data_IF_294631463637
#
_entry.id   IF_294631463637
#
_cell.length_a   1.000
_cell.length_b   1.000
_cell.length_c   1.000
_cell.angle_alpha   90.00
_cell.angle_beta   90.00
_cell.angle_gamma   90.00
#
_symmetry.space_group_name_H-M   'P 1'
#
loop_
_entity.id
_entity.type
_entity.pdbx_description
1 polymer ?
#
# COMPACT_ATOMS: atom_id res chain seq x y z
N UNK A 1 35.22 14.64 -68.10
CA UNK A 1 35.27 16.02 -68.66
C UNK A 1 35.27 16.91 -67.29
N UNK A 2 36.16 17.20 -66.55
CA UNK A 2 36.97 18.59 -66.68
C UNK A 2 36.03 19.61 -65.83
N UNK A 3 36.52 20.04 -64.75
CA UNK A 3 37.89 20.34 -64.33
C UNK A 3 37.09 21.60 -63.30
N UNK A 4 38.64 21.25 -61.87
CA UNK A 4 38.95 22.59 -61.99
C UNK A 4 38.77 24.07 -61.35
N UNK A 5 39.43 24.50 -60.54
CA UNK A 5 40.16 24.91 -59.80
C UNK A 5 40.05 25.71 -58.84
N UNK A 6 40.44 26.02 -57.49
CA UNK A 6 41.17 26.83 -56.42
C UNK A 6 41.13 28.11 -55.93
N UNK A 7 41.95 28.61 -54.94
CA UNK A 7 42.22 29.29 -54.43
C UNK A 7 41.47 30.26 -53.60
N UNK A 8 41.98 30.45 -52.12
CA UNK A 8 42.41 30.94 -51.08
C UNK A 8 42.06 32.72 -51.13
N UNK A 9 41.63 33.23 -49.81
CA UNK A 9 42.14 34.70 -49.23
C UNK A 9 41.98 34.55 -48.13
N UNK A 10 42.95 34.48 -47.31
CA UNK A 10 43.03 34.79 -45.48
C UNK A 10 42.47 36.29 -45.24
N UNK A 11 41.56 36.25 -44.32
CA UNK A 11 41.85 37.78 -43.48
C UNK A 11 41.30 37.63 -42.21
N UNK A 12 42.59 37.77 -41.26
CA UNK A 12 42.51 37.54 -40.57
C UNK A 12 41.27 38.84 -39.50
N UNK A 13 40.38 38.75 -38.50
CA UNK A 13 39.73 39.63 -37.55
C UNK A 13 39.23 38.56 -36.19
N UNK A 14 40.38 39.37 -35.49
CA UNK A 14 40.04 38.91 -34.19
C UNK A 14 38.89 39.72 -33.57
N UNK A 15 37.66 38.30 -32.65
CA UNK A 15 36.16 38.95 -31.84
C UNK A 15 36.63 38.48 -31.04
N UNK A 16 36.19 38.60 -29.69
CA UNK A 16 35.92 38.41 -28.09
C UNK A 16 35.40 36.99 -28.16
N UNK A 17 35.88 36.18 -27.07
CA UNK A 17 34.94 34.84 -26.89
C UNK A 17 34.04 35.35 -25.87
N UNK A 18 33.02 35.69 -26.06
CA UNK A 18 31.82 35.31 -24.63
C UNK A 18 31.76 34.24 -24.80
N UNK A 19 32.04 33.46 -23.59
CA UNK A 19 31.64 31.78 -23.15
C UNK A 19 30.45 31.71 -22.96
N UNK A 20 29.51 31.40 -23.93
CA UNK A 20 28.10 30.89 -23.73
C UNK A 20 28.46 29.30 -22.96
N UNK A 21 28.56 28.81 -21.48
CA UNK A 21 28.93 28.02 -21.59
C UNK A 21 27.44 27.09 -21.89
N UNK A 22 27.33 26.16 -22.79
CA UNK A 22 26.15 25.11 -23.11
C UNK A 22 26.47 24.14 -22.02
N UNK A 23 25.69 24.39 -20.86
CA UNK A 23 25.72 23.14 -20.40
C UNK A 23 24.43 21.97 -20.52
N UNK A 24 25.03 21.00 -20.94
CA UNK A 24 24.28 19.51 -20.90
C UNK A 24 23.62 19.40 -19.67
N UNK A 25 22.19 19.69 -20.00
CA UNK A 25 21.38 19.38 -18.99
C UNK A 25 21.50 17.50 -19.09
N UNK A 26 21.69 17.09 -17.93
CA UNK A 26 21.57 16.25 -17.96
C UNK A 26 19.90 15.35 -17.12
N UNK A 27 19.11 14.60 -17.76
CA UNK A 27 18.07 14.60 -17.29
C UNK A 27 18.37 14.33 -15.74
N UNK A 28 17.97 15.55 -15.07
CA UNK A 28 17.68 15.05 -13.97
C UNK A 28 16.76 14.25 -13.01
N UNK A 29 17.36 13.01 -12.60
CA UNK A 29 16.51 12.03 -11.97
C UNK A 29 15.19 12.46 -11.38
N UNK A 30 13.87 12.32 -11.40
CA UNK A 30 12.87 12.75 -10.51
C UNK A 30 12.77 12.21 -9.01
N UNK A 31 13.76 12.72 -8.62
CA UNK A 31 14.03 12.38 -7.31
C UNK A 31 12.82 12.61 -6.40
N UNK A 32 12.21 11.48 -5.58
CA UNK A 32 10.86 11.79 -5.12
C UNK A 32 11.11 12.50 -3.86
N UNK A 33 10.65 13.58 -3.58
CA UNK A 33 10.92 14.51 -2.60
C UNK A 33 10.07 13.75 -1.43
N UNK A 34 11.14 13.02 -0.60
CA UNK A 34 11.27 12.64 0.50
C UNK A 34 10.53 13.76 1.92
N UNK A 35 9.99 13.63 2.25
CA UNK A 35 9.60 14.55 3.64
C UNK A 35 10.79 14.69 4.14
N UNK A 36 11.31 15.59 4.93
CA UNK A 36 12.23 15.99 6.08
C UNK A 36 11.99 14.61 6.85
N UNK A 37 13.34 14.09 7.21
CA UNK A 37 13.57 13.39 8.25
C UNK A 37 12.76 11.73 8.34
N UNK A 38 12.08 11.89 6.54
CA UNK A 38 11.91 9.82 5.66
C UNK A 38 13.14 9.53 5.46
N UNK A 39 13.60 8.14 6.21
CA UNK A 39 14.43 7.33 5.50
C UNK A 39 14.22 5.82 4.67
N UNK A 40 14.84 5.43 4.32
CA UNK A 40 14.62 3.93 3.73
C UNK A 40 15.70 3.15 4.10
N UNK A 41 15.02 2.49 4.71
CA UNK A 41 15.37 0.95 4.89
C UNK A 41 15.45 -0.27 4.56
N UNK A 42 16.06 -1.07 4.80
CA UNK A 42 16.07 -2.62 3.76
C UNK A 42 16.22 -3.49 5.56
N UNK A 43 14.56 -4.13 5.68
CA UNK A 43 14.24 -4.76 6.86
C UNK A 43 14.43 -6.49 6.26
N UNK A 44 15.62 -7.21 6.95
CA UNK A 44 15.73 -8.22 6.70
C UNK A 44 13.99 -9.49 7.18
N UNK A 45 13.94 -10.16 6.25
CA UNK A 45 12.38 -11.21 6.32
C UNK A 45 13.15 -12.47 6.19
N UNK A 46 13.40 -13.42 7.31
CA UNK A 46 13.96 -14.54 7.05
C UNK A 46 13.00 -15.30 6.70
N UNK A 47 11.31 -14.99 7.37
CA UNK A 47 10.32 -15.90 6.95
C UNK A 47 10.17 -15.87 4.91
N UNK A 48 10.53 -14.66 4.32
CA UNK A 48 10.27 -14.93 2.72
C UNK A 48 11.97 -14.51 2.14
N UNK A 49 13.29 -14.53 3.03
CA UNK A 49 14.60 -14.79 2.73
C UNK A 49 15.17 -13.94 1.83
N UNK A 50 14.59 -12.60 2.20
CA UNK A 50 15.04 -11.42 1.27
C UNK A 50 14.76 -10.08 2.39
N UNK A 51 15.36 -9.52 2.06
CA UNK A 51 15.49 -7.72 3.00
C UNK A 51 14.53 -6.77 2.59
N UNK A 52 13.08 -6.63 2.62
CA UNK A 52 12.29 -5.73 2.46
C UNK A 52 12.36 -4.31 2.75
N UNK A 53 11.90 -3.90 1.51
CA UNK A 53 12.26 -2.17 1.57
C UNK A 53 11.32 -1.51 2.28
N UNK A 54 11.38 -0.28 2.84
CA UNK A 54 10.52 0.14 4.14
C UNK A 54 11.29 1.37 4.18
N UNK A 55 9.89 2.78 3.70
CA UNK A 55 10.41 4.12 4.18
C UNK A 55 9.79 4.29 5.36
N UNK A 56 11.00 4.30 6.61
CA UNK A 56 10.25 5.03 7.68
C UNK A 56 10.40 6.55 8.29
N UNK A 57 9.55 7.15 8.80
CA UNK A 57 9.50 8.26 9.70
C UNK A 57 9.63 8.41 11.12
N UNK A 58 10.58 8.56 12.01
CA UNK A 58 10.60 8.98 13.20
C UNK A 58 8.95 10.22 13.95
N UNK A 59 8.52 9.71 14.38
CA UNK A 59 7.80 10.90 15.08
C UNK A 59 7.13 10.61 16.35
N UNK A 60 7.19 9.24 16.98
CA UNK A 60 6.87 8.97 18.26
C UNK A 60 6.99 7.58 18.54
N UNK A 61 6.89 6.57 20.07
CA UNK A 61 6.86 5.74 20.11
C UNK A 61 6.17 4.40 18.89
N UNK A 62 4.63 4.64 18.69
CA UNK A 62 3.53 4.05 18.62
C UNK A 62 3.96 4.64 16.53
N UNK A 63 3.18 3.66 15.30
CA UNK A 63 3.68 3.57 14.13
C UNK A 63 2.29 3.64 13.73
N UNK A 64 1.76 4.18 12.58
CA UNK A 64 1.23 3.63 11.26
C UNK A 64 1.39 3.19 10.32
N UNK A 65 1.38 2.10 10.19
CA UNK A 65 1.99 0.88 9.05
C UNK A 65 0.78 1.37 7.97
N UNK A 66 1.56 1.53 6.50
CA UNK A 66 0.91 2.12 5.23
C UNK A 66 0.97 0.60 4.60
N UNK A 67 -0.33 0.17 3.89
CA UNK A 67 -0.38 -1.05 3.49
C UNK A 67 -1.15 -0.55 2.01
N UNK A 68 -0.11 -0.86 0.94
CA UNK A 68 -0.37 -0.32 -0.62
C UNK A 68 -1.77 -1.29 -1.16
N UNK A 69 -1.92 -0.81 -2.37
CA UNK A 69 -3.00 -1.55 -3.13
C UNK A 69 -2.20 -2.43 -3.84
N UNK A 70 -3.09 -3.53 -5.14
CA UNK A 70 -2.81 -4.41 -5.95
C UNK A 70 -1.26 -4.13 -6.31
N UNK A 71 -1.45 -2.59 -6.90
CA UNK A 71 -0.16 -1.90 -7.79
C UNK A 71 1.02 -1.78 -6.89
N UNK A 72 1.62 -2.46 -5.46
CA UNK A 72 2.59 -1.76 -4.80
C UNK A 72 4.08 -1.33 -5.51
N UNK A 73 4.47 -0.68 -5.10
CA UNK A 73 5.85 -0.53 -5.53
C UNK A 73 6.74 -1.17 -5.05
N UNK A 74 7.16 -2.05 -6.01
CA UNK A 74 8.74 -2.82 -5.67
C UNK A 74 9.69 -2.30 -4.70
N UNK A 75 10.32 -1.13 -4.85
CA UNK A 75 11.14 -0.34 -4.14
C UNK A 75 10.56 0.46 -2.78
N UNK A 76 9.40 1.43 -3.27
CA UNK A 76 9.20 2.40 -2.36
C UNK A 76 7.38 2.04 -2.57
N UNK A 77 6.96 2.52 -0.96
CA UNK A 77 5.19 2.07 -1.15
C UNK A 77 4.77 3.13 -1.97
N UNK A 78 3.59 2.99 -2.33
CA UNK A 78 2.74 3.97 -3.30
C UNK A 78 2.22 5.03 -2.68
N UNK A 79 1.84 4.74 -0.67
CA UNK A 79 1.63 6.04 0.13
C UNK A 79 2.55 6.79 0.05
N UNK A 80 3.98 6.43 -0.15
CA UNK A 80 4.84 7.70 -0.25
C UNK A 80 4.57 8.48 -1.51
N UNK A 81 4.35 7.59 -2.68
CA UNK A 81 4.73 8.44 -3.65
C UNK A 81 3.63 8.99 -4.89
N UNK A 82 2.13 8.20 -4.33
CA UNK A 82 1.24 8.82 -4.71
C UNK A 82 0.47 9.39 -3.89
N UNK A 83 0.63 8.49 -2.13
CA UNK A 83 -0.56 9.00 -0.90
C UNK A 83 -0.21 9.98 -0.20
N UNK A 84 1.09 10.82 -0.26
CA UNK A 84 1.31 12.04 0.23
C UNK A 84 1.83 12.00 1.45
N UNK A 85 1.73 10.33 2.18
CA UNK A 85 1.46 10.29 3.58
C UNK A 85 2.94 11.01 4.29
N UNK A 86 3.80 10.93 4.01
CA UNK A 86 5.32 11.37 4.95
C UNK A 86 4.71 12.77 5.18
N UNK A 87 4.38 13.44 3.98
CA UNK A 87 4.29 15.09 4.62
C UNK A 87 2.94 14.99 5.49
N UNK A 88 1.73 14.56 5.01
CA UNK A 88 0.45 14.67 5.88
C UNK A 88 0.73 14.13 7.22
N UNK A 89 1.18 13.26 7.73
CA UNK A 89 1.53 12.37 8.81
C UNK A 89 2.78 12.75 9.33
N UNK A 90 3.31 13.84 9.05
CA UNK A 90 4.96 15.01 9.72
C UNK A 90 4.66 15.72 10.61
N UNK A 91 4.80 15.79 11.57
CA UNK A 91 4.47 16.32 13.14
C UNK A 91 3.71 15.74 14.20
N UNK A 92 2.56 14.50 13.36
CA UNK A 92 1.60 14.24 13.71
C UNK A 92 1.70 13.37 15.41
N UNK A 93 3.00 13.16 15.96
CA UNK A 93 3.77 12.71 17.21
C UNK A 93 3.41 11.24 17.06
N UNK A 94 3.38 10.59 15.37
CA UNK A 94 3.57 9.10 15.18
C UNK A 94 4.53 9.08 14.14
N UNK A 95 5.18 7.48 14.73
CA UNK A 95 5.58 6.95 13.37
C UNK A 95 5.44 6.67 12.37
N UNK A 96 5.93 6.67 11.31
CA UNK A 96 5.40 6.20 10.12
C UNK A 96 5.99 4.85 9.32
N UNK A 97 5.43 3.83 8.75
CA UNK A 97 6.16 2.53 8.28
C UNK A 97 5.24 2.42 7.33
N UNK A 98 5.99 2.33 5.73
CA UNK A 98 5.62 1.94 4.79
C UNK A 98 6.06 0.99 3.97
N UNK A 99 5.98 0.01 3.92
CA UNK A 99 7.10 -1.29 3.70
C UNK A 99 6.23 -1.18 1.66
N UNK A 100 7.33 -0.97 1.01
CA UNK A 100 7.20 -2.06 -0.33
C UNK A 100 7.27 -3.04 -0.98
N UNK A 101 6.66 -3.55 -1.92
CA UNK A 101 7.16 -5.22 -2.83
C UNK A 101 6.01 -5.84 -2.27
N UNK A 102 4.54 -5.34 -1.88
CA UNK A 102 3.62 -6.17 -1.54
C UNK A 102 2.45 -6.28 -2.69
N UNK A 103 2.69 -5.96 -3.91
CA UNK A 103 2.46 -5.92 -4.97
C UNK A 103 1.31 -7.87 -4.81
N UNK A 104 -0.08 -7.68 -5.62
CA UNK A 104 -0.61 -9.05 -5.25
C UNK A 104 -0.43 -9.72 -4.04
N UNK A 105 -0.15 -9.78 -3.59
CA UNK A 105 -0.08 -10.80 -1.84
C UNK A 105 -1.28 -10.85 -1.37
N UNK A 106 -1.61 -9.56 -1.11
CA UNK A 106 -3.08 -9.39 0.01
C UNK A 106 -2.57 -9.29 1.68
N UNK A 107 -1.02 -9.06 1.17
CA UNK A 107 0.04 -8.97 2.79
C UNK A 107 -0.57 -10.45 3.74
N UNK A 108 -0.87 -11.03 2.92
CA UNK A 108 -1.01 -12.58 3.87
C UNK A 108 0.24 -13.57 3.65
N UNK A 109 0.36 -14.79 4.93
CA UNK A 109 1.25 -15.65 4.27
C UNK A 109 0.73 -16.43 3.46
N UNK A 110 1.34 -16.98 2.17
CA UNK A 110 0.88 -17.84 1.29
C UNK A 110 0.87 -19.33 1.67
N UNK A 111 0.36 -20.50 1.34
CA UNK A 111 0.61 -21.55 1.85
C UNK A 111 1.61 -22.24 0.64
N UNK A 112 1.43 -21.66 -0.57
CA UNK A 112 2.27 -22.21 -1.82
C UNK A 112 3.26 -21.69 -2.15
N UNK A 113 3.92 -20.66 -1.79
CA UNK A 113 4.90 -19.81 -1.66
C UNK A 113 5.52 -18.76 -0.79
N UNK A 114 6.35 -20.00 -0.50
CA UNK A 114 7.48 -18.47 0.91
C UNK A 114 7.87 -17.62 0.82
N UNK A 115 8.16 -16.99 -0.75
CA UNK A 115 8.55 -15.94 -0.97
C UNK A 115 7.54 -14.93 -0.49
N UNK A 116 6.34 -14.85 -0.16
CA UNK A 116 5.08 -14.20 0.34
C UNK A 116 4.68 -14.60 1.45
N UNK A 117 5.48 -14.35 2.41
CA UNK A 117 4.77 -14.47 4.06
C UNK A 117 4.65 -13.33 5.08
N UNK A 118 3.64 -12.28 4.08
CA UNK A 118 3.82 -10.76 4.70
C UNK A 118 2.96 -10.74 5.75
N UNK A 119 2.14 -11.66 6.01
CA UNK A 119 1.21 -11.44 7.73
C UNK A 119 2.43 -11.96 8.37
N UNK A 120 3.49 -12.65 8.30
CA UNK A 120 4.57 -12.81 9.21
C UNK A 120 5.50 -12.07 9.34
N UNK A 121 5.84 -11.57 8.40
CA UNK A 121 6.84 -10.46 8.67
C UNK A 121 6.34 -8.99 9.29
N UNK A 122 4.85 -8.85 8.44
CA UNK A 122 4.04 -7.62 9.24
C UNK A 122 3.92 -7.35 10.87
N UNK A 123 3.57 -8.93 10.99
CA UNK A 123 2.87 -8.87 12.35
C UNK A 123 4.26 -9.43 13.95
N UNK A 124 4.88 -9.64 12.93
CA UNK A 124 6.16 -10.07 13.91
C UNK A 124 7.71 -9.64 13.42
N UNK A 125 7.96 -9.84 12.29
CA UNK A 125 9.94 -9.64 11.83
C UNK A 125 9.71 -7.94 11.84
N UNK A 126 8.86 -7.09 11.10
CA UNK A 126 8.91 -5.74 11.14
C UNK A 126 8.65 -5.47 12.68
N UNK A 127 7.80 -5.12 12.81
CA UNK A 127 7.69 -4.71 14.77
C UNK A 127 8.79 -5.05 15.27
N UNK A 128 9.61 -5.79 15.67
CA UNK A 128 10.47 -6.50 16.48
C UNK A 128 11.31 -5.80 15.78
N UNK A 129 12.05 -5.89 14.38
CA UNK A 129 13.30 -4.42 14.09
C UNK A 129 12.91 -3.28 14.41
N UNK A 130 11.76 -2.95 13.97
CA UNK A 130 11.61 -1.70 14.56
C UNK A 130 12.06 -1.20 15.79
N UNK A 131 11.23 -1.88 16.42
CA UNK A 131 11.43 -1.95 18.25
C UNK A 131 13.10 -2.02 18.21
N UNK A 132 14.02 -2.89 18.15
CA UNK A 132 15.11 -3.28 18.27
C UNK A 132 15.92 -1.98 17.63
N UNK A 133 15.58 -1.46 16.65
CA UNK A 133 16.72 -0.41 15.65
C UNK A 133 16.06 0.60 15.03
N UNK A 134 15.12 1.48 16.27
CA UNK A 134 14.26 2.20 15.69
C UNK A 134 13.52 2.68 17.36
N UNK A 135 13.24 2.08 18.39
CA UNK A 135 12.95 1.90 19.64
C UNK A 135 11.85 2.62 19.47
N UNK A 136 10.58 1.69 18.62
CA UNK A 136 9.57 1.92 18.32
C UNK A 136 8.76 0.63 19.54
N UNK A 137 7.49 0.89 20.26
CA UNK A 137 7.10 -0.22 21.39
C UNK A 137 6.89 -1.01 20.51
N UNK A 138 6.73 -2.75 21.50
CA UNK A 138 6.58 -3.54 21.00
C UNK A 138 5.37 -3.96 20.16
N UNK A 139 4.13 -3.15 20.09
CA UNK A 139 2.89 -3.00 19.73
C UNK A 139 1.66 -1.72 20.22
N UNK A 140 0.79 -1.90 19.78
CA UNK A 140 -0.22 -0.69 19.92
C UNK A 140 0.04 -0.16 18.99
N UNK A 141 0.39 -0.18 17.48
CA UNK A 141 0.41 0.41 16.41
C UNK A 141 -0.76 0.32 15.34
N UNK A 142 -1.21 1.26 14.74
CA UNK A 142 -1.72 1.39 14.02
C UNK A 142 -1.81 0.61 12.59
N UNK A 143 -2.37 -0.09 11.86
CA UNK A 143 -2.04 0.00 10.38
C UNK A 143 -3.22 0.21 9.48
N UNK A 144 -2.78 0.83 8.24
CA UNK A 144 -4.47 1.66 7.08
C UNK A 144 -3.62 1.26 6.01
N UNK A 145 -4.58 0.90 5.26
CA UNK A 145 -3.92 0.74 3.88
C UNK A 145 -5.16 0.96 2.69
N UNK A 146 -5.14 0.36 1.65
CA UNK A 146 -6.00 0.74 0.52
C UNK A 146 -6.29 -0.70 -0.55
N UNK A 147 -7.28 -0.90 -0.82
CA UNK A 147 -7.86 -1.81 -1.58
C UNK A 147 -6.89 -3.12 -0.70
N UNK A 148 -6.33 -3.85 -1.66
CA UNK A 148 -5.53 -5.09 -0.71
C UNK A 148 -4.54 -5.01 0.64
N UNK A 149 -4.40 -3.63 0.85
CA UNK A 149 -3.80 -2.53 1.73
C UNK A 149 -4.80 -2.95 2.95
N UNK A 150 -6.56 -2.60 2.53
CA UNK A 150 -7.41 -1.98 3.31
C UNK A 150 -7.91 -3.36 4.04
N UNK A 151 -8.07 -4.48 3.23
CA UNK A 151 -8.35 -6.19 3.57
C UNK A 151 -6.95 -6.33 5.01
N UNK A 152 -6.08 -6.01 4.59
CA UNK A 152 -4.57 -6.60 5.46
C UNK A 152 -4.84 -5.79 6.84
N UNK A 153 -5.18 -3.94 6.83
CA UNK A 153 -5.21 -3.88 7.84
C UNK A 153 -6.13 -4.26 8.89
N UNK A 154 -7.47 -4.34 8.14
CA UNK A 154 -8.68 -5.10 8.99
C UNK A 154 -8.12 -6.57 9.76
N UNK A 155 -7.11 -7.18 8.60
CA UNK A 155 -7.33 -8.86 9.25
C UNK A 155 -5.90 -8.77 10.08
N UNK A 156 -4.80 -7.85 9.88
CA UNK A 156 -4.14 -7.64 11.09
C UNK A 156 -4.40 -7.34 12.39
N UNK A 157 -5.24 -6.16 12.42
CA UNK A 157 -5.28 -6.27 13.52
C UNK A 157 -6.94 -6.51 14.38
N UNK A 158 -7.56 -7.58 13.64
CA UNK A 158 -8.19 -8.83 14.40
C UNK A 158 -7.25 -10.18 14.32
N UNK A 159 -6.32 -10.40 13.64
CA UNK A 159 -5.92 -12.17 14.31
C UNK A 159 -4.37 -11.36 15.28
N UNK A 160 -4.10 -9.91 14.73
CA UNK A 160 -2.78 -9.79 15.61
C UNK A 160 -2.90 -8.47 17.08
N UNK A 161 -3.89 -8.35 17.76
CA UNK A 161 -4.45 -7.32 18.21
C UNK A 161 -3.31 -7.08 19.38
N UNK A 162 -2.17 -7.96 19.75
CA UNK A 162 -0.81 -7.32 20.46
C UNK A 162 0.07 -6.19 19.96
N UNK A 163 -0.34 -6.98 18.29
CA UNK A 163 0.95 -5.35 17.44
C UNK A 163 0.13 -4.32 17.06
N UNK A 164 -1.34 -4.60 16.60
CA UNK A 164 -2.44 -3.52 16.21
C UNK A 164 -3.69 -3.37 16.85
N UNK A 165 -3.77 -2.13 17.38
CA UNK A 165 -4.37 -1.33 17.91
C UNK A 165 -6.01 -0.76 17.47
N UNK A 166 -5.43 -0.60 16.02
CA UNK A 166 -6.42 0.71 14.93
C UNK A 166 -5.86 0.32 13.76
N UNK A 167 -7.20 -0.13 12.90
CA UNK A 167 -7.31 -0.36 11.68
C UNK A 167 -7.75 0.95 10.94
N UNK A 168 -6.96 1.26 9.81
CA UNK A 168 -7.88 1.72 8.44
C UNK A 168 -7.79 0.94 7.69
N UNK A 169 -9.64 0.65 6.85
CA UNK A 169 -8.92 0.03 5.67
C UNK A 169 -10.40 1.27 4.85
N UNK A 170 -9.59 2.00 3.45
CA UNK A 170 -9.78 2.09 2.92
C UNK A 170 -10.38 1.64 1.38
N UNK A 171 -11.54 1.35 1.18
CA UNK A 171 -11.90 0.55 -0.16
C UNK A 171 -11.26 -1.25 -0.38
N UNK A 172 -11.48 -1.79 1.49
CA UNK A 172 -10.60 -2.79 1.29
C UNK A 172 -11.84 -3.86 1.21
N UNK A 173 -11.58 -5.07 0.82
CA UNK A 173 -11.89 -6.41 0.36
C UNK A 173 -12.63 -6.90 1.94
N UNK A 174 -13.65 -6.55 2.69
CA UNK A 174 -13.62 -6.81 3.80
C UNK A 174 -14.36 -8.32 4.22
N UNK A 175 -14.86 -8.72 3.07
CA UNK A 175 -15.76 -10.20 2.81
C UNK A 175 -14.32 -11.50 1.90
N UNK A 176 -13.72 -11.27 2.22
CA UNK A 176 -12.89 -12.27 0.62
C UNK A 176 -13.24 -13.36 0.19
N UNK A 177 -13.90 -14.10 1.59
CA UNK A 177 -14.44 -15.42 1.16
C UNK A 177 -15.93 -15.72 0.69
N UNK A 178 -16.66 -14.55 0.19
CA UNK A 178 -18.16 -13.99 -0.44
C UNK A 178 -17.43 -14.06 -1.89
N UNK A 179 -18.52 -15.26 -2.60
CA UNK A 179 -18.10 -15.69 -3.86
C UNK A 179 -17.86 -14.30 -5.09
N UNK A 180 -18.38 -13.49 -4.96
CA UNK A 180 -18.19 -12.28 -5.75
C UNK A 180 -16.82 -11.49 -5.36
N UNK A 181 -16.83 -11.37 -4.34
CA UNK A 181 -15.49 -10.48 -3.72
C UNK A 181 -14.67 -11.39 -4.11
N UNK A 182 -14.26 -12.63 -3.80
CA UNK A 182 -13.31 -13.74 -4.27
C UNK A 182 -13.19 -13.86 -5.69
N UNK A 183 -14.16 -13.60 -6.14
CA UNK A 183 -14.04 -13.55 -7.57
C UNK A 183 -13.16 -12.68 -8.25
N UNK A 184 -13.75 -11.32 -7.91
CA UNK A 184 -12.65 -9.99 -7.75
C UNK A 184 -11.33 -9.96 -7.56
N UNK A 185 -10.72 -10.35 -6.68
CA UNK A 185 -9.73 -10.46 -5.93
C UNK A 185 -8.72 -11.39 -7.11
N UNK A 186 -9.48 -12.51 -7.06
CA UNK A 186 -8.43 -13.73 -8.01
C UNK A 186 -8.65 -13.21 -9.80
N UNK A 187 -9.73 -12.25 -10.06
CA UNK A 187 -9.88 -11.92 -11.26
C UNK A 187 -8.95 -10.75 -11.39
N UNK A 188 -8.47 -10.17 -10.13
CA UNK A 188 -7.73 -9.03 -10.61
C UNK A 188 -6.36 -9.43 -10.26
N UNK A 189 -5.92 -10.58 -9.39
CA UNK A 189 -4.77 -10.77 -9.45
C UNK A 189 -4.08 -11.74 -10.51
N UNK A 190 -5.07 -12.03 -11.25
CA UNK A 190 -4.59 -13.27 -12.64
C UNK A 190 -4.56 -11.79 -14.05
N UNK A 191 -5.61 -11.05 -14.00
CA UNK A 191 -5.66 -10.25 -14.82
C UNK A 191 -4.09 -8.78 -14.98
N UNK A 192 -4.54 -8.47 -13.71
CA UNK A 192 -3.47 -7.01 -13.72
C UNK A 192 -1.82 -7.65 -13.12
N UNK A 193 -1.58 -8.82 -12.25
CA UNK A 193 -0.65 -9.46 -11.87
C UNK A 193 0.37 -10.05 -12.41
N UNK A 194 -1.18 -10.93 -13.67
CA UNK A 194 -0.34 -12.58 -13.91
C UNK A 194 -0.40 -13.80 -12.88
N UNK A 195 -0.60 -13.47 -11.66
CA UNK A 195 -0.81 -13.94 -10.29
C UNK A 195 -1.69 -14.96 -9.97
N UNK A 196 -1.28 -16.52 -10.22
CA UNK A 196 -2.28 -17.42 -9.60
C UNK A 196 -2.50 -17.05 -7.96
N UNK A 197 -3.83 -17.23 -7.65
CA UNK A 197 -4.39 -16.58 -6.28
C UNK A 197 -4.70 -18.05 -5.49
N UNK A 198 -5.13 -19.47 -5.92
CA UNK A 198 -4.88 -20.69 -5.72
C UNK A 198 -3.40 -21.03 -4.66
N UNK A 199 -2.54 -20.43 -4.91
CA UNK A 199 -1.18 -20.55 -3.88
C UNK A 199 -1.33 -19.97 -2.68
N UNK A 200 -2.55 -18.90 -2.32
CA UNK A 200 -2.35 -18.25 -1.25
C UNK A 200 -3.13 -19.22 -0.43
N UNK A 201 -4.51 -19.36 -0.50
CA UNK A 201 -5.36 -20.07 0.30
C UNK A 201 -6.24 -21.10 -0.31
N UNK A 202 -5.86 -21.49 -0.94
CA UNK A 202 -6.13 -22.41 -2.14
C UNK A 202 -7.63 -22.12 -2.83
N UNK A 203 -8.26 -22.83 -3.43
CA UNK A 203 -9.21 -22.47 -4.19
C UNK A 203 -10.87 -22.14 -2.83
N UNK A 204 -11.61 -21.26 -3.56
CA UNK A 204 -12.62 -20.43 -2.80
C UNK A 204 -13.60 -21.63 -2.15
N UNK A 205 -13.96 -22.45 -2.95
CA UNK A 205 -15.10 -23.72 -2.80
C UNK A 205 -14.68 -24.21 -1.55
N UNK A 206 -12.79 -24.50 -0.99
CA UNK A 206 -12.72 -25.53 -0.02
C UNK A 206 -11.94 -24.27 1.33
N UNK A 207 -13.05 -23.81 1.53
CA UNK A 207 -13.04 -23.08 2.95
C UNK A 207 -11.90 -22.02 3.37
N UNK A 208 -10.93 -22.47 3.57
CA UNK A 208 -9.34 -21.64 3.60
C UNK A 208 -9.71 -19.81 3.30
N UNK A 209 -10.07 -19.67 2.68
CA UNK A 209 -10.78 -18.29 2.80
C UNK A 209 -11.23 -17.87 3.88
N UNK A 210 -12.02 -18.42 4.53
CA UNK A 210 -13.09 -18.17 5.94
C UNK A 210 -11.94 -17.56 6.88
N UNK A 211 -11.02 -18.72 6.54
CA UNK A 211 -9.87 -18.67 7.75
C UNK A 211 -9.12 -16.80 8.17
N UNK A 212 -9.02 -16.16 6.76
CA UNK A 212 -8.06 -15.30 6.84
C UNK A 212 -9.63 -13.97 6.25
N UNK A 213 -10.68 -13.96 6.88
CA UNK A 213 -11.99 -13.07 6.48
C UNK A 213 -11.85 -12.29 7.84
N UNK A 214 -11.97 -11.04 7.90
CA UNK A 214 -12.16 -10.10 8.54
C UNK A 214 -13.78 -9.96 9.01
N UNK A 215 -14.57 -10.42 8.26
CA UNK A 215 -16.14 -10.71 8.27
C UNK A 215 -16.40 -11.52 9.16
N UNK A 216 -15.88 -12.85 8.52
CA UNK A 216 -16.36 -14.19 9.42
C UNK A 216 -15.36 -13.82 10.93
N UNK A 217 -14.73 -13.53 11.35
CA UNK A 217 -14.00 -12.89 12.30
C UNK A 217 -14.17 -11.58 13.19
N UNK A 218 -15.37 -10.63 12.68
CA UNK A 218 -15.65 -9.43 13.56
C UNK A 218 -15.65 -9.52 14.59
N UNK A 219 -16.08 -10.40 15.18
CA UNK A 219 -15.99 -10.88 16.79
C UNK A 219 -15.07 -10.63 17.57
N UNK A 220 -13.79 -10.92 17.23
CA UNK A 220 -12.53 -10.94 17.56
C UNK A 220 -12.02 -9.21 18.00
N UNK A 221 -12.48 -8.48 16.50
CA UNK A 221 -12.23 -7.24 16.54
C UNK A 221 -12.73 -6.30 17.51
N UNK A 222 -14.56 -6.55 17.80
CA UNK A 222 -15.39 -6.28 18.88
C UNK A 222 -14.43 -6.88 20.44
N UNK A 223 -14.51 -8.37 20.52
CA UNK A 223 -13.65 -8.39 21.78
C UNK A 223 -12.82 -7.75 22.41
N UNK A 224 -12.08 -7.27 21.52
CA UNK A 224 -10.61 -6.76 21.86
C UNK A 224 -10.54 -5.33 21.65
N UNK A 225 -11.84 -4.81 21.40
CA UNK A 225 -12.05 -3.69 21.12
C UNK A 225 -11.11 -2.39 20.29
N UNK A 226 -10.78 -2.86 19.25
CA UNK A 226 -9.85 -2.67 18.14
C UNK A 226 -10.69 -1.20 17.92
N UNK A 227 -10.08 -0.34 17.81
CA UNK A 227 -10.28 1.12 17.24
C UNK A 227 -10.48 0.92 15.31
N UNK A 228 -11.53 0.88 14.72
CA UNK A 228 -11.73 0.79 13.44
C UNK A 228 -12.03 1.83 12.67
N UNK A 229 -11.49 2.09 11.69
CA UNK A 229 -12.30 2.93 10.34
C UNK A 229 -12.33 2.37 9.09
N UNK A 230 -13.29 2.93 8.32
CA UNK A 230 -13.95 2.31 7.21
C UNK A 230 -14.02 3.53 6.36
N UNK A 231 -13.23 3.51 5.39
CA UNK A 231 -13.97 3.97 4.00
C UNK A 231 -14.53 3.68 2.87
N UNK A 232 -15.29 3.54 2.27
CA UNK A 232 -15.25 2.85 0.80
C UNK A 232 -16.76 3.55 0.36
N UNK A 233 -16.14 4.28 -0.64
CA UNK A 233 -16.72 5.50 -1.82
C UNK A 233 -17.45 4.69 -2.79
N UNK A 234 -18.92 5.08 -3.37
CA UNK A 234 -19.42 4.07 -4.51
C UNK A 234 -18.78 5.16 -5.72
N UNK A 235 -17.95 4.31 -5.98
CA UNK A 235 -16.77 4.53 -7.41
C UNK A 235 -17.89 4.12 -9.07
N UNK A 236 -18.61 5.47 -9.12
CA UNK A 236 -19.22 5.09 -10.46
C UNK A 236 -18.04 5.11 -11.59
N UNK A 237 -17.30 5.88 -12.00
CA UNK A 237 -15.90 6.41 -12.66
C UNK A 237 -15.28 5.13 -13.23
N UNK A 238 -15.42 4.66 -14.98
CA UNK A 238 -15.05 4.31 -15.97
C UNK A 238 -13.39 4.07 -15.71
N UNK A 239 -13.03 5.02 -16.05
CA UNK A 239 -11.30 5.55 -15.85
C UNK A 239 -10.23 5.13 -15.31
N UNK A 240 -10.43 4.34 -14.60
CA UNK A 240 -10.02 3.26 -13.52
C UNK A 240 -9.66 1.74 -13.72
N UNK A 241 -8.67 1.09 -14.30
CA UNK A 241 -8.48 -0.01 -14.49
C UNK A 241 -9.01 -1.18 -13.71
N UNK A 242 -9.08 -0.67 -12.42
CA UNK A 242 -10.08 -1.67 -11.73
C UNK A 242 -11.53 -1.73 -11.38
N UNK A 243 -11.62 -0.15 -11.90
CA UNK A 243 -13.06 -0.32 -12.21
C UNK A 243 -13.82 -1.53 -13.49
N UNK A 244 -13.00 -1.76 -14.11
CA UNK A 244 -13.03 -2.69 -15.44
C UNK A 244 -13.83 -4.28 -14.93
N UNK A 245 -13.17 -4.27 -13.78
CA UNK A 245 -13.97 -5.59 -12.72
C UNK A 245 -14.81 -4.83 -11.58
N UNK A 246 -15.50 -3.66 -11.43
CA UNK A 246 -16.22 -3.32 -10.29
C UNK A 246 -15.66 -3.17 -9.41
N UNK A 247 -14.20 -3.09 -9.05
CA UNK A 247 -14.03 -3.34 -7.66
C UNK A 247 -13.96 -2.42 -6.85
N UNK A 248 -14.08 -1.13 -6.98
CA UNK A 248 -15.14 -0.17 -5.81
C UNK A 248 -16.18 -0.61 -5.54
N UNK A 249 -17.38 -1.10 -6.33
CA UNK A 249 -18.31 -1.79 -6.25
C UNK A 249 -18.52 -2.84 -4.98
N UNK A 250 -17.32 -4.00 -5.46
CA UNK A 250 -17.27 -4.52 -4.75
C UNK A 250 -16.63 -4.54 -3.50
N UNK A 251 -15.75 -3.26 -3.51
CA UNK A 251 -15.04 -3.37 -2.18
C UNK A 251 -16.30 -2.86 -0.80
N UNK A 252 -17.05 -1.88 -1.93
CA UNK A 252 -17.76 -0.96 -1.21
C UNK A 252 -19.09 -1.98 -0.29
N UNK A 253 -19.48 -3.21 -1.08
CA UNK A 253 -20.59 -4.40 -0.86
C UNK A 253 -20.14 -4.78 0.14
N UNK A 254 -18.84 -5.06 0.27
CA UNK A 254 -18.35 -6.17 1.41
C UNK A 254 -18.18 -5.44 2.16
N UNK A 255 -17.73 -4.37 2.44
CA UNK A 255 -17.54 -3.43 3.44
C UNK A 255 -19.01 -2.75 4.36
N UNK A 256 -20.07 -2.90 3.64
CA UNK A 256 -21.47 -2.63 3.99
C UNK A 256 -21.71 -3.73 4.80
N UNK A 257 -21.53 -4.90 4.30
CA UNK A 257 -21.64 -5.99 5.28
C UNK A 257 -20.69 -6.14 5.87
N UNK A 258 -19.74 -6.21 6.29
CA UNK A 258 -18.55 -6.11 7.50
C UNK A 258 -19.06 -5.01 8.60
N UNK A 259 -19.61 -4.40 8.20
CA UNK A 259 -20.16 -3.36 9.13
C UNK A 259 -21.38 -4.02 9.78
N UNK A 260 -22.61 -4.36 8.95
CA UNK A 260 -23.77 -5.04 9.49
C UNK A 260 -23.03 -6.10 10.58
N UNK A 261 -22.32 -7.17 10.03
CA UNK A 261 -22.06 -7.82 10.65
C UNK A 261 -21.00 -7.46 12.31
N UNK A 262 -20.29 -6.56 11.91
CA UNK A 262 -19.26 -5.88 13.12
C UNK A 262 -20.58 -5.72 14.39
N UNK A 263 -21.42 -4.63 13.67
CA UNK A 263 -22.68 -4.43 14.52
C UNK A 263 -23.11 -5.20 15.55
N UNK A 264 -23.89 -6.60 14.48
CA UNK A 264 -24.50 -7.51 15.00
C UNK A 264 -23.50 -8.37 15.90
N UNK A 265 -22.34 -8.70 15.67
CA UNK A 265 -20.95 -9.18 17.14
C UNK A 265 -21.01 -8.14 18.07
N UNK A 266 -22.13 -7.06 18.43
CA UNK A 266 -21.82 -6.37 19.52
C UNK A 266 -20.61 -5.31 19.34
N UNK A 267 -19.95 -4.80 18.31
CA UNK A 267 -19.12 -3.92 17.78
C UNK A 267 -19.11 -2.90 18.02
N UNK A 268 -18.23 -1.90 18.60
CA UNK A 268 -18.82 0.13 19.07
C UNK A 268 -17.81 0.69 19.00
N UNK A 269 -16.85 0.36 18.22
CA UNK A 269 -15.38 1.21 18.22
C UNK A 269 -14.88 1.19 16.94
N UNK A 270 -15.55 1.19 16.26
CA UNK A 270 -15.83 1.33 14.61
C UNK A 270 -16.25 2.95 14.15
N UNK A 271 -16.02 3.32 13.29
CA UNK A 271 -16.24 4.42 12.04
C UNK A 271 -16.76 4.06 10.72
N UNK A 272 -17.74 4.03 10.44
CA UNK A 272 -17.79 4.06 8.91
C UNK A 272 -18.31 4.68 7.87
N UNK A 273 -17.69 5.22 6.70
CA UNK A 273 -18.23 6.11 6.58
C UNK A 273 -18.36 5.64 4.38
N UNK A 274 -19.36 5.89 3.96
CA UNK A 274 -19.48 5.26 2.50
C UNK A 274 -20.51 6.12 1.95
N UNK A 275 -19.39 7.26 1.04
CA UNK A 275 -19.69 8.06 0.24
C UNK A 275 -20.86 8.39 -1.02
N UNK A 276 -21.57 8.82 -1.53
CA UNK A 276 -21.96 8.72 -2.55
C UNK A 276 -21.17 9.03 -3.74
N UNK A 277 -19.86 9.74 -3.89
CA UNK A 277 -19.18 9.83 -4.71
C UNK A 277 -17.72 9.38 -4.31
N UNK A 278 -16.83 9.38 -5.11
CA UNK A 278 -14.99 9.15 -4.95
C UNK A 278 -14.71 7.95 -6.20
N UNK A 279 -13.82 7.49 -5.65
CA UNK A 279 -12.89 6.54 -6.69
C UNK A 279 -12.24 5.58 -5.66
N UNK A 280 -11.79 4.28 -6.75
CA UNK A 280 -11.49 3.28 -5.97
C UNK A 280 -9.26 3.81 -6.33
N UNK A 281 -9.15 4.70 -5.80
CA UNK A 281 -7.93 5.33 -6.17
C UNK A 281 -7.73 5.95 -4.83
N UNK A 282 -6.00 6.89 -5.44
CA UNK A 282 -5.19 7.56 -4.47
C UNK A 282 -5.85 9.01 -5.09
N UNK A 283 -7.08 9.42 -5.41
CA UNK A 283 -7.82 10.76 -5.55
C UNK A 283 -8.31 10.78 -4.53
N UNK A 284 -9.30 9.61 -3.55
CA UNK A 284 -10.36 9.34 -3.00
C UNK A 284 -8.99 9.29 -1.35
N UNK A 285 -8.06 8.33 -1.54
CA UNK A 285 -7.34 7.38 -0.60
C UNK A 285 -6.22 8.46 0.31
N UNK A 286 -6.12 9.32 -0.77
CA UNK A 286 -4.92 10.09 0.42
C UNK A 286 -5.29 11.43 1.08
N UNK A 287 -6.56 11.51 0.82
CA UNK A 287 -7.47 12.67 1.54
C UNK A 287 -7.86 12.30 2.75
N UNK A 288 -7.86 10.93 3.39
CA UNK A 288 -8.41 10.46 4.50
C UNK A 288 -7.29 9.96 5.96
N UNK A 289 -6.07 10.43 5.38
CA UNK A 289 -5.11 10.50 6.24
C UNK A 289 -5.01 11.73 6.93
N UNK A 290 -5.92 12.60 6.10
CA UNK A 290 -5.36 13.97 7.34
C UNK A 290 -5.79 14.25 8.69
#
# INVERSE_FOLDING_TARGET
>A
MQGLSTLSRLLLAAVLTVGLGCGTATPGSIGSAHAAGAENLMVPSAAMGRDIPVTFMAGGPHAVYLLDPFDAGPDVSNWVTAGNAMNTLSGRGVSVVAPAGGAYSMYTDWEQDGSKQWETFLSSELPDWLAANRGLAPGGHAVVGASQGGYAAMALTCFHPDRFRYAGSMSGFLYPSRTNVNGAITAGMAQFGGVNSQGMWGAAQFGRWKWHDPHVHAALLAQNNSRIWVFSPQSPTASDPAAMLGAGEVAQGSNRMFHEQYVAVGGRNGHFDFPLGGDHGWGSWSSQLG
#
